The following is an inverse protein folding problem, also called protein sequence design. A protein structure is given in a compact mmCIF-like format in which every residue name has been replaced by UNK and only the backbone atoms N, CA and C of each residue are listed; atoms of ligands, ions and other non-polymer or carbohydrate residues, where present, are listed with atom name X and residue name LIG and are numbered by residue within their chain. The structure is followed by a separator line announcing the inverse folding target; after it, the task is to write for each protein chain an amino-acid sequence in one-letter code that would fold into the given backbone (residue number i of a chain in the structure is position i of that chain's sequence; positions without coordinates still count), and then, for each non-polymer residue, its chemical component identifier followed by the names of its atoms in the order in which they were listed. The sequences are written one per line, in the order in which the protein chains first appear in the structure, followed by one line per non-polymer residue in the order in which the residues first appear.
data_IF_840618924861
#
_entry.id   IF_840618924861
#
_cell.length_a   1.000
_cell.length_b   1.000
_cell.length_c   1.000
_cell.angle_alpha   90.00
_cell.angle_beta   90.00
_cell.angle_gamma   90.00
#
_symmetry.space_group_name_H-M   'P 1'
#
loop_
_entity.id
_entity.type
_entity.pdbx_description
1 polymer ?
#
# COMPACT_ATOMS: atom_id res chain seq x y z
N UNK A 1 -7.14 -35.50 50.24
CA UNK A 1 -6.86 -36.05 47.67
C UNK A 1 -7.97 -35.05 47.32
N UNK A 2 -8.60 -34.79 48.17
CA UNK A 2 -9.45 -32.92 47.09
C UNK A 2 -8.47 -32.32 46.35
N UNK A 3 -7.77 -32.00 47.57
CA UNK A 3 -6.72 -30.33 47.16
C UNK A 3 -5.87 -30.88 45.62
N UNK A 4 -5.38 -31.93 45.41
CA UNK A 4 -4.58 -32.54 44.24
C UNK A 4 -5.11 -31.96 42.82
N UNK A 5 -6.96 -32.85 42.97
CA UNK A 5 -7.56 -32.48 42.29
C UNK A 5 -8.14 -30.92 41.57
N UNK A 6 -8.53 -30.49 42.74
CA UNK A 6 -8.41 -28.86 42.13
C UNK A 6 -7.46 -28.23 41.72
N UNK A 7 -6.09 -28.26 41.87
CA UNK A 7 -4.83 -28.24 41.84
C UNK A 7 -4.65 -28.44 40.08
N UNK A 8 -4.70 -29.38 40.03
CA UNK A 8 -4.71 -29.91 38.42
C UNK A 8 -5.50 -29.26 37.64
N UNK A 9 -6.86 -29.15 38.09
CA UNK A 9 -8.30 -28.22 37.29
C UNK A 9 -7.80 -27.13 37.49
N UNK A 10 -7.28 -26.73 37.84
CA UNK A 10 -6.63 -24.83 37.96
C UNK A 10 -5.91 -24.56 36.90
N UNK A 11 -4.33 -25.21 36.60
CA UNK A 11 -3.85 -25.12 35.88
C UNK A 11 -4.25 -25.34 34.57
N UNK A 12 -4.97 -26.22 34.16
CA UNK A 12 -5.77 -26.72 32.67
C UNK A 12 -6.74 -25.08 32.46
N UNK A 13 -7.59 -24.54 33.58
CA UNK A 13 -8.07 -22.83 33.30
C UNK A 13 -7.04 -22.21 33.38
N UNK A 14 -6.14 -22.12 33.59
CA UNK A 14 -4.60 -21.47 33.79
C UNK A 14 -4.43 -21.17 32.06
N UNK A 15 -4.38 -22.05 31.72
CA UNK A 15 -3.63 -22.51 30.19
C UNK A 15 -4.56 -22.21 29.22
N UNK A 16 -5.98 -22.31 29.37
CA UNK A 16 -6.64 -21.48 28.50
C UNK A 16 -6.90 -20.33 28.36
N UNK A 17 -6.90 -19.69 29.83
CA UNK A 17 -7.24 -18.16 29.76
C UNK A 17 -5.91 -17.44 29.71
N UNK A 18 -4.80 -17.68 29.58
CA UNK A 18 -3.70 -17.61 28.32
C UNK A 18 -3.57 -17.70 27.53
N UNK A 19 -3.93 -18.84 26.43
CA UNK A 19 -4.19 -18.67 25.34
C UNK A 19 -5.59 -18.06 25.01
N UNK A 20 -6.30 -17.41 25.50
CA UNK A 20 -6.94 -16.70 25.22
C UNK A 20 -6.87 -15.31 24.92
N UNK A 21 -5.73 -14.71 26.05
CA UNK A 21 -5.75 -13.62 26.33
C UNK A 21 -4.69 -13.32 24.96
N UNK A 22 -3.86 -14.78 24.37
CA UNK A 22 -2.56 -14.20 23.53
C UNK A 22 -3.56 -13.90 22.12
N UNK A 23 -4.64 -14.94 22.05
CA UNK A 23 -5.72 -15.07 20.71
C UNK A 23 -5.74 -13.10 20.63
N UNK A 24 -6.30 -12.59 21.87
CA UNK A 24 -6.87 -11.46 21.61
C UNK A 24 -5.99 -10.60 21.78
N UNK A 25 -4.89 -10.92 22.06
CA UNK A 25 -3.69 -9.80 21.64
C UNK A 25 -3.33 -9.75 20.53
N UNK A 26 -3.36 -10.53 19.92
CA UNK A 26 -2.96 -10.87 18.23
C UNK A 26 -3.72 -10.08 17.61
N UNK A 27 -5.27 -10.47 18.33
CA UNK A 27 -6.34 -9.33 17.27
C UNK A 27 -6.10 -8.06 17.15
N UNK A 28 -6.07 -7.79 18.68
CA UNK A 28 -5.93 -6.37 18.90
C UNK A 28 -4.83 -6.01 18.64
N UNK A 29 -3.53 -6.57 17.71
CA UNK A 29 -2.56 -5.90 17.30
C UNK A 29 -2.81 -5.80 15.75
N UNK A 30 -3.49 -6.31 15.29
CA UNK A 30 -4.17 -6.69 14.02
C UNK A 30 -4.93 -5.40 13.52
N UNK A 31 -6.16 -5.65 14.69
CA UNK A 31 -6.77 -4.65 14.32
C UNK A 31 -6.50 -3.46 14.93
N UNK A 32 -5.58 -3.00 15.28
CA UNK A 32 -4.20 -1.74 15.80
C UNK A 32 -3.71 -1.46 14.38
N UNK A 33 -3.14 -2.28 13.74
CA UNK A 33 -2.49 -2.04 12.16
C UNK A 33 -3.61 -1.67 11.45
N UNK A 34 -4.61 -2.22 11.21
CA UNK A 34 -5.33 -2.19 10.47
C UNK A 34 -5.99 -0.68 10.40
N UNK A 35 -5.96 -0.29 11.88
CA UNK A 35 -6.85 1.10 11.90
C UNK A 35 -5.86 2.40 11.86
N UNK A 36 -4.48 1.71 11.95
CA UNK A 36 -3.56 2.74 11.95
C UNK A 36 -3.08 3.13 10.22
N UNK A 37 -3.32 2.43 9.26
CA UNK A 37 -3.32 2.76 8.17
C UNK A 37 -4.49 4.13 7.65
N UNK A 38 -3.29 4.97 7.57
CA UNK A 38 -4.34 5.89 6.81
C UNK A 38 -5.57 5.97 5.80
N UNK A 39 -5.87 6.19 5.05
CA UNK A 39 -7.22 6.34 4.53
C UNK A 39 -6.34 6.52 3.03
N UNK A 40 -5.46 6.86 3.28
CA UNK A 40 -4.50 7.45 2.10
C UNK A 40 -3.40 6.46 1.86
N UNK A 41 -3.20 5.09 2.64
CA UNK A 41 -2.10 4.21 2.30
C UNK A 41 -1.48 3.51 1.48
N UNK A 42 -3.40 3.02 0.38
CA UNK A 42 -4.06 2.57 -0.81
C UNK A 42 -3.44 3.67 -1.83
N UNK A 43 -3.81 5.08 -1.71
CA UNK A 43 -2.84 5.71 -2.86
C UNK A 43 -1.23 6.23 -2.39
N UNK A 44 -0.62 5.43 -1.34
CA UNK A 44 0.79 5.39 -1.99
C UNK A 44 1.09 4.60 -2.78
N UNK A 45 0.54 3.49 -3.29
CA UNK A 45 0.45 2.43 -4.76
C UNK A 45 -0.02 3.33 -5.91
N UNK A 46 -1.33 4.32 -5.68
CA UNK A 46 -1.86 5.23 -6.41
C UNK A 46 -2.09 6.62 -6.38
N UNK A 47 -0.77 7.13 -6.06
CA UNK A 47 -0.80 9.15 -5.82
C UNK A 47 -0.40 9.74 -6.72
N UNK A 48 -1.48 11.15 -6.55
CA UNK A 48 -1.20 12.12 -6.90
C UNK A 48 -0.05 11.95 -8.10
N UNK A 49 0.41 12.11 -9.13
CA UNK A 49 2.02 12.21 -9.45
C UNK A 49 2.20 12.87 -10.75
N UNK A 50 3.22 13.52 -10.66
CA UNK A 50 3.87 14.58 -11.85
C UNK A 50 4.60 13.72 -12.32
N UNK A 51 4.03 13.51 -14.19
CA UNK A 51 5.12 12.74 -15.05
C UNK A 51 5.87 14.17 -15.79
N UNK A 52 7.27 13.67 -16.26
CA UNK A 52 7.87 14.47 -17.11
C UNK A 52 8.62 13.36 -18.25
N UNK A 53 8.16 14.29 -19.20
CA UNK A 53 8.29 13.50 -20.30
C UNK A 53 10.08 14.51 -21.43
N UNK A 54 10.20 13.92 -21.68
CA UNK A 54 11.59 14.35 -22.26
C UNK A 54 11.70 14.23 -23.72
N UNK A 55 11.74 15.53 -24.68
CA UNK A 55 11.85 15.35 -26.10
C UNK A 55 12.93 15.43 -26.80
N UNK A 56 13.83 14.76 -27.43
CA UNK A 56 15.22 15.34 -27.48
C UNK A 56 15.62 14.63 -28.56
N UNK A 57 16.32 15.85 -29.65
CA UNK A 57 17.00 15.14 -30.59
C UNK A 57 15.55 15.57 -32.02
N UNK A 58 15.58 15.26 -33.14
CA UNK A 58 14.74 15.85 -34.30
C UNK A 58 13.75 15.28 -34.01
N UNK A 59 12.40 15.95 -34.04
CA UNK A 59 10.62 15.20 -34.07
C UNK A 59 10.44 14.80 -34.79
N UNK A 60 10.17 13.78 -35.06
CA UNK A 60 9.66 12.87 -36.42
C UNK A 60 8.44 12.13 -36.11
N UNK A 61 7.30 11.57 -36.69
CA UNK A 61 6.18 10.77 -36.48
C UNK A 61 6.48 9.58 -35.39
N UNK A 62 6.40 9.80 -34.42
CA UNK A 62 6.59 8.69 -33.09
C UNK A 62 5.66 7.99 -32.57
N UNK A 63 4.98 6.48 -33.16
CA UNK A 63 3.64 6.16 -32.60
C UNK A 63 3.86 5.64 -31.05
N UNK A 64 5.30 5.74 -31.33
CA UNK A 64 5.39 5.27 -28.91
C UNK A 64 5.44 6.63 -28.24
N UNK A 65 5.80 7.42 -28.77
CA UNK A 65 5.05 9.18 -27.90
C UNK A 65 3.94 9.18 -27.60
N UNK A 66 3.40 8.97 -29.60
CA UNK A 66 1.76 9.41 -29.02
C UNK A 66 1.39 8.92 -28.00
N UNK A 67 1.73 7.10 -28.03
CA UNK A 67 0.85 6.22 -27.00
C UNK A 67 1.27 6.27 -25.54
N UNK A 68 2.67 7.01 -25.09
CA UNK A 68 2.93 7.20 -24.21
C UNK A 68 2.14 8.62 -23.71
N UNK A 69 1.76 9.78 -24.41
CA UNK A 69 0.64 10.98 -24.07
C UNK A 69 -0.50 10.34 -23.96
N UNK A 70 -1.06 9.63 -25.03
CA UNK A 70 -2.36 9.28 -24.70
C UNK A 70 -2.65 8.43 -23.16
N UNK A 71 -1.77 7.45 -22.68
CA UNK A 71 -1.90 6.51 -21.88
C UNK A 71 -1.83 7.71 -20.76
N UNK A 72 -0.63 8.84 -20.39
CA UNK A 72 -0.64 9.87 -19.62
C UNK A 72 -2.01 10.67 -19.57
N UNK A 73 -2.84 11.05 -20.56
CA UNK A 73 -3.76 11.35 -20.77
C UNK A 73 -5.26 11.16 -19.93
N UNK A 74 -4.88 9.50 -20.03
CA UNK A 74 -6.40 8.79 -19.73
C UNK A 74 -5.92 8.35 -18.24
N UNK A 75 -4.97 9.16 -17.89
CA UNK A 75 -4.51 8.36 -15.84
C UNK A 75 -5.37 9.37 -14.98
N UNK A 76 -6.24 9.14 -14.30
CA UNK A 76 -6.81 10.28 -13.27
C UNK A 76 -5.97 10.35 -11.92
N UNK A 77 -4.89 9.82 -12.05
CA UNK A 77 -3.59 9.86 -10.94
C UNK A 77 -2.80 11.16 -11.26
N UNK A 78 -2.55 11.21 -12.63
CA UNK A 78 -1.29 12.25 -13.65
C UNK A 78 -1.97 13.41 -13.12
N UNK A 79 -1.61 14.18 -11.96
CA UNK A 79 -2.05 15.63 -12.14
C UNK A 79 -1.54 16.28 -13.05
N UNK A 80 -0.49 16.56 -13.26
CA UNK A 80 0.17 17.52 -14.22
C UNK A 80 1.52 16.04 -15.40
N UNK A 81 1.80 16.75 -16.42
CA UNK A 81 2.68 16.54 -17.17
C UNK A 81 3.96 17.63 -17.63
N UNK A 82 5.07 17.60 -17.26
CA UNK A 82 5.79 18.39 -17.40
C UNK A 82 6.86 17.66 -18.86
N UNK A 83 6.38 18.71 -19.77
CA UNK A 83 7.41 19.03 -20.86
C UNK A 83 8.43 19.31 -20.82
N UNK A 84 9.97 18.88 -21.22
CA UNK A 84 10.76 19.28 -21.34
C UNK A 84 10.86 18.84 -22.90
N UNK A 85 11.57 19.87 -23.54
CA UNK A 85 12.25 19.75 -25.07
C UNK A 85 13.60 20.15 -25.11
N UNK A 86 14.48 19.80 -25.98
CA UNK A 86 15.92 19.47 -26.00
C UNK A 86 15.67 19.47 -27.72
N UNK A 87 15.33 20.16 -28.60
CA UNK A 87 15.13 19.52 -30.19
C UNK A 87 15.40 20.33 -31.17
N UNK A 88 16.29 20.34 -32.44
CA UNK A 88 16.45 21.50 -33.12
C UNK A 88 15.07 21.39 -34.32
N UNK A 89 14.15 21.09 -33.82
CA UNK A 89 13.13 20.99 -34.64
C UNK A 89 13.21 19.49 -35.74
N UNK A 90 12.27 19.89 -36.79
CA UNK A 90 12.32 18.18 -37.48
C UNK A 90 11.04 18.10 -38.33
#
# INVERSE_FOLDING_TARGET
MTFEADLLLDRRRLKRRLTLWRVLAVLAGLAAIWVSLPEGSTAMLEGDYVARLEIRGTIREDRRMLETIERAASNEHLRALIVAIDSPGG
#
